data_IF_179666979362
#
_entry.id   IF_179666979362
#
_cell.length_a   1.000
_cell.length_b   1.000
_cell.length_c   1.000
_cell.angle_alpha   90.00
_cell.angle_beta   90.00
_cell.angle_gamma   90.00
#
_symmetry.space_group_name_H-M   'P 1'
#
loop_
_entity.id
_entity.type
_entity.pdbx_description
1 polymer ?
#
# COMPACT_ATOMS: atom_id res chain seq x y z
N UNK A 1 -21.54 10.72 -15.65
CA UNK A 1 -22.64 9.38 -15.87
C UNK A 1 -22.30 8.81 -14.46
N UNK A 2 -23.14 8.26 -13.19
CA UNK A 2 -23.42 7.58 -12.24
C UNK A 2 -23.50 5.83 -13.14
N UNK A 3 -23.53 5.87 -14.04
CA UNK A 3 -23.59 4.31 -14.37
C UNK A 3 -22.31 3.54 -14.85
N UNK A 4 -20.99 4.88 -15.11
CA UNK A 4 -19.50 4.51 -15.41
C UNK A 4 -18.89 4.18 -13.68
N UNK A 5 -20.17 4.75 -12.27
CA UNK A 5 -19.17 3.61 -11.46
C UNK A 5 -19.28 2.37 -11.34
N UNK A 6 -20.50 1.62 -11.97
CA UNK A 6 -20.65 0.23 -12.18
C UNK A 6 -19.66 -0.66 -12.64
N UNK A 7 -19.23 0.16 -13.60
CA UNK A 7 -18.14 -0.35 -14.74
C UNK A 7 -16.61 -0.50 -14.43
N UNK A 8 -16.86 -1.51 -13.12
CA UNK A 8 -15.73 -2.05 -12.50
C UNK A 8 -14.12 -2.71 -13.51
N UNK A 9 -14.75 -3.03 -14.68
CA UNK A 9 -14.04 -3.72 -16.04
C UNK A 9 -13.17 -2.89 -16.70
N UNK A 10 -13.51 -1.48 -16.64
CA UNK A 10 -12.93 -0.43 -17.30
C UNK A 10 -11.61 0.28 -16.79
N UNK A 11 -11.17 -0.04 -15.46
CA UNK A 11 -10.25 0.27 -14.61
C UNK A 11 -9.92 1.26 -13.75
N UNK A 12 -9.71 1.70 -13.17
CA UNK A 12 -8.77 3.11 -12.21
C UNK A 12 -9.37 2.99 -10.78
N UNK A 13 -10.61 3.70 -10.96
CA UNK A 13 -11.09 3.49 -9.24
C UNK A 13 -12.05 2.33 -8.27
N UNK A 14 -11.83 1.30 -9.05
CA UNK A 14 -12.36 -0.26 -8.52
C UNK A 14 -11.82 -0.50 -7.62
N UNK A 15 -10.58 -0.32 -6.84
CA UNK A 15 -10.05 -0.92 -5.42
C UNK A 15 -10.55 0.18 -4.54
N UNK A 16 -10.82 1.03 -5.00
CA UNK A 16 -11.20 1.93 -3.26
C UNK A 16 -12.61 1.67 -3.62
N UNK A 17 -13.68 1.56 -4.37
CA UNK A 17 -15.14 0.77 -4.51
C UNK A 17 -14.84 -0.44 -4.04
N UNK A 18 -14.62 -1.08 -4.15
CA UNK A 18 -14.50 -2.68 -3.68
C UNK A 18 -13.75 -2.68 -2.19
N UNK A 19 -12.93 -1.57 -1.59
CA UNK A 19 -12.86 -2.36 -0.29
C UNK A 19 -13.39 -1.79 0.34
N UNK A 20 -14.02 -0.24 -0.07
CA UNK A 20 -15.65 0.42 0.51
C UNK A 20 -16.98 -0.48 0.60
N UNK A 21 -17.19 -1.25 -0.31
CA UNK A 21 -17.85 -2.19 -0.48
C UNK A 21 -18.02 -3.36 0.46
N UNK A 22 -16.57 -3.67 0.48
CA UNK A 22 -15.91 -5.01 0.81
C UNK A 22 -16.63 -4.67 2.45
N UNK A 23 -15.67 -3.42 3.15
CA UNK A 23 -15.40 -2.97 4.46
C UNK A 23 -16.96 -2.58 5.27
N UNK A 24 -17.82 -1.99 4.02
CA UNK A 24 -19.45 -1.66 4.93
C UNK A 24 -19.97 -3.17 4.95
N UNK A 25 -19.93 -4.08 3.81
CA UNK A 25 -20.57 -5.46 4.12
C UNK A 25 -20.05 -6.58 5.24
N UNK A 26 -18.48 -6.27 5.78
CA UNK A 26 -18.03 -6.86 6.94
C UNK A 26 -19.05 -6.11 7.89
N UNK A 27 -19.06 -5.03 7.81
CA UNK A 27 -19.47 -4.03 9.27
C UNK A 27 -20.87 -4.34 9.76
N UNK A 28 -21.75 -4.74 8.33
CA UNK A 28 -22.67 -5.31 8.64
C UNK A 28 -22.99 -6.60 8.66
N UNK A 29 -22.46 -7.54 8.59
CA UNK A 29 -22.27 -8.83 8.60
C UNK A 29 -22.13 -8.77 10.35
N UNK A 30 -20.80 -8.34 10.88
CA UNK A 30 -20.70 -8.06 12.19
C UNK A 30 -21.55 -7.99 12.77
N UNK A 31 -22.60 -6.69 12.68
CA UNK A 31 -23.83 -6.03 13.56
C UNK A 31 -24.21 -7.20 13.69
N UNK A 32 -25.11 -7.68 12.47
CA UNK A 32 -25.93 -8.76 11.92
C UNK A 32 -25.48 -9.84 12.85
N UNK A 33 -24.48 -10.44 13.41
CA UNK A 33 -24.36 -11.64 13.62
C UNK A 33 -23.93 -11.02 14.89
N UNK A 34 -23.68 -9.97 15.42
CA UNK A 34 -23.29 -9.43 16.92
C UNK A 34 -21.43 -9.71 17.14
N UNK A 35 -20.84 -9.89 15.96
CA UNK A 35 -19.39 -10.06 16.49
C UNK A 35 -18.38 -8.37 16.38
N UNK A 36 -17.59 -8.45 17.29
CA UNK A 36 -16.96 -6.38 17.71
C UNK A 36 -16.07 -6.67 16.23
N UNK A 37 -16.74 -5.53 15.23
CA UNK A 37 -15.83 -5.32 13.94
C UNK A 37 -14.53 -4.94 14.11
N UNK A 38 -14.28 -4.14 15.40
CA UNK A 38 -12.66 -4.42 16.04
C UNK A 38 -11.96 -5.98 15.57
N UNK A 39 -12.34 -6.38 16.27
CA UNK A 39 -11.49 -7.89 16.10
C UNK A 39 -11.77 -8.56 14.71
N UNK A 40 -12.56 -8.59 13.92
CA UNK A 40 -12.60 -8.70 12.80
C UNK A 40 -11.33 -7.98 12.18
N UNK A 41 -11.42 -6.63 12.37
CA UNK A 41 -10.80 -5.75 11.76
C UNK A 41 -8.97 -6.56 11.98
N UNK A 42 -9.07 -6.63 13.29
CA UNK A 42 -7.15 -7.21 14.05
C UNK A 42 -6.93 -8.33 13.11
N UNK A 43 -7.52 -9.48 13.05
CA UNK A 43 -7.74 -10.39 12.50
C UNK A 43 -7.02 -10.27 11.15
N UNK A 44 -7.80 -9.42 9.78
CA UNK A 44 -7.39 -9.13 8.97
C UNK A 44 -6.27 -8.19 8.78
N UNK A 45 -6.20 -7.34 9.44
CA UNK A 45 -4.79 -6.97 9.66
C UNK A 45 -3.43 -7.23 8.26
N UNK A 46 -2.96 -8.46 9.47
CA UNK A 46 -1.68 -9.42 8.38
C UNK A 46 -2.04 -9.54 7.29
N UNK A 47 -3.34 -10.41 7.24
CA UNK A 47 -3.65 -11.07 6.01
C UNK A 47 -3.86 -9.78 4.76
N UNK A 48 -4.11 -8.46 4.97
CA UNK A 48 -3.83 -7.78 4.53
C UNK A 48 -2.67 -7.29 3.86
N UNK A 49 -1.69 -7.37 4.83
CA UNK A 49 -0.29 -6.82 4.25
C UNK A 49 0.26 -8.17 3.40
N UNK A 50 -0.08 -9.49 4.01
CA UNK A 50 0.72 -10.77 3.18
C UNK A 50 -0.26 -10.67 1.79
N UNK A 51 -1.59 -10.40 1.37
CA UNK A 51 -1.86 -9.95 0.27
C UNK A 51 -1.42 -9.06 -0.62
N UNK A 52 -0.96 -7.69 0.32
CA UNK A 52 -0.42 -6.57 -0.71
C UNK A 52 1.29 -7.03 -1.26
N UNK A 53 1.40 -7.88 -0.72
CA UNK A 53 2.84 -8.37 -0.71
C UNK A 53 3.08 -9.11 -1.82
N UNK A 54 2.09 -10.06 -1.66
CA UNK A 54 1.67 -10.80 -3.17
C UNK A 54 1.46 -10.16 -4.37
N UNK A 55 0.45 -9.09 -4.11
CA UNK A 55 0.55 -8.30 -5.19
C UNK A 55 0.90 -7.66 -6.17
N UNK A 56 2.57 -7.38 -4.95
CA UNK A 56 3.23 -6.71 -5.93
C UNK A 56 4.25 -7.34 -6.72
N UNK A 57 4.23 -8.71 -6.83
CA UNK A 57 4.73 -9.66 -7.67
C UNK A 57 3.46 -9.58 -8.59
N UNK A 58 2.96 -9.25 -8.81
CA UNK A 58 2.47 -8.80 -10.07
C UNK A 58 3.03 -7.58 -11.53
N UNK A 59 3.33 -6.93 -10.02
CA UNK A 59 4.30 -5.30 -10.69
C UNK A 59 5.18 -5.43 -11.37
N UNK A 60 5.82 -7.04 -10.99
CA UNK A 60 7.15 -7.32 -11.55
C UNK A 60 7.01 -7.78 -13.12
N UNK A 61 5.59 -8.77 -12.82
CA UNK A 61 5.43 -9.36 -14.25
C UNK A 61 4.98 -8.45 -15.13
N UNK A 62 4.45 -7.32 -14.91
CA UNK A 62 3.58 -5.94 -15.56
C UNK A 62 4.93 -5.24 -15.53
N UNK A 63 6.15 -5.14 -15.45
CA UNK A 63 7.58 -4.66 -15.45
C UNK A 63 7.10 -2.73 -15.24
N UNK A 64 6.32 -3.22 -14.34
CA UNK A 64 5.39 -1.40 -14.09
C UNK A 64 5.71 -0.75 -12.27
N UNK A 65 5.57 0.20 -11.87
CA UNK A 65 6.07 0.92 -10.74
C UNK A 65 7.53 0.87 -10.34
N UNK A 66 8.21 0.48 -11.05
CA UNK A 66 9.95 0.53 -10.75
C UNK A 66 10.04 2.62 -9.83
N UNK A 67 11.47 2.23 -9.19
CA UNK A 67 11.93 3.24 -8.38
C UNK A 67 12.46 4.09 -9.32
N UNK A 68 13.20 5.26 -8.88
CA UNK A 68 14.76 6.25 -9.91
C UNK A 68 15.85 4.92 -10.35
N UNK A 69 16.52 5.75 -11.34
CA UNK A 69 17.49 4.92 -11.39
C UNK A 69 18.85 4.91 -10.70
N UNK A 70 19.21 3.59 -10.57
CA UNK A 70 20.28 2.93 -9.32
C UNK A 70 21.17 2.25 -9.78
N UNK A 71 22.32 2.31 -9.12
CA UNK A 71 23.54 1.78 -9.53
C UNK A 71 23.81 0.52 -8.84
N UNK A 72 23.08 0.02 -7.84
CA UNK A 72 22.90 -1.13 -7.10
C UNK A 72 23.02 -2.49 -7.65
N UNK A 73 23.92 -3.70 -6.90
CA UNK A 73 24.00 -4.66 -7.65
C UNK A 73 21.88 -5.24 -7.65
N UNK A 74 21.09 -5.04 -6.80
CA UNK A 74 20.14 -5.77 -6.81
C UNK A 74 19.11 -4.69 -7.98
N UNK A 75 19.67 -3.79 -8.84
CA UNK A 75 18.74 -2.83 -9.58
C UNK A 75 18.19 -3.17 -10.82
N UNK A 76 16.92 -3.55 -11.06
CA UNK A 76 16.09 -3.79 -11.89
C UNK A 76 16.25 -3.48 -13.63
N UNK A 77 16.89 -4.53 -14.15
CA UNK A 77 16.82 -3.92 -15.46
C UNK A 77 15.26 -4.03 -16.20
N UNK A 78 15.71 -3.30 -16.83
CA UNK A 78 13.69 -3.43 -18.18
C UNK A 78 14.04 -3.62 -19.09
N UNK A 79 13.32 -5.12 -19.72
CA UNK A 79 13.89 -5.46 -21.13
C UNK A 79 13.15 -4.79 -22.14
N UNK A 80 12.07 -4.11 -22.19
CA UNK A 80 10.96 -3.38 -23.20
C UNK A 80 10.93 -2.17 -23.43
N UNK A 81 11.83 -1.56 -24.49
CA UNK A 81 11.56 -0.51 -24.75
C UNK A 81 10.68 0.59 -24.31
N UNK A 82 9.19 -0.31 -24.64
CA UNK A 82 8.03 0.03 -24.39
C UNK A 82 7.73 0.22 -22.80
N UNK A 83 8.37 -0.61 -21.80
CA UNK A 83 8.45 -0.12 -20.24
C UNK A 83 9.23 1.12 -20.32
N UNK A 84 10.61 0.92 -20.68
CA UNK A 84 11.28 2.20 -20.98
C UNK A 84 10.58 3.62 -21.46
N UNK A 85 9.89 3.70 -22.31
CA UNK A 85 9.23 4.47 -23.00
C UNK A 85 7.61 5.14 -22.11
N UNK A 86 7.12 4.15 -21.24
CA UNK A 86 6.37 4.50 -20.25
C UNK A 86 6.32 5.04 -18.85
N UNK A 87 8.06 5.02 -18.83
CA UNK A 87 8.37 5.55 -17.69
C UNK A 87 8.97 7.16 -18.34
N UNK A 88 8.49 7.57 -19.09
CA UNK A 88 8.93 8.23 -19.50
C UNK A 88 9.60 9.23 -19.21
N UNK A 89 10.82 9.25 -18.34
CA UNK A 89 11.81 10.10 -18.08
C UNK A 89 12.69 9.45 -17.04
N UNK A 90 13.76 9.41 -17.37
CA UNK A 90 14.97 9.30 -16.62
C UNK A 90 15.32 11.04 -15.82
N UNK A 91 15.55 11.08 -15.19
CA UNK A 91 15.80 11.97 -13.51
C UNK A 91 15.35 13.61 -14.09
N UNK A 92 15.79 13.68 -15.50
CA UNK A 92 15.88 15.37 -16.10
C UNK A 92 15.19 15.39 -16.95
N UNK A 93 14.12 14.67 -17.42
CA UNK A 93 13.07 14.76 -18.86
C UNK A 93 13.69 14.34 -20.23
N UNK A 94 14.67 13.87 -19.93
CA UNK A 94 15.22 13.06 -20.74
C UNK A 94 15.43 11.19 -20.45
N UNK A 95 15.40 10.25 -21.93
CA UNK A 95 15.03 9.18 -22.14
C UNK A 95 16.56 8.62 -21.47
N UNK A 96 16.05 7.42 -20.57
CA UNK A 96 17.19 6.64 -19.89
C UNK A 96 18.09 6.09 -20.77
N UNK A 97 19.64 5.85 -20.79
CA UNK A 97 20.20 5.05 -21.40
C UNK A 97 19.92 3.73 -21.20
N UNK A 98 20.27 3.22 -22.63
CA UNK A 98 20.40 1.65 -22.55
C UNK A 98 21.21 0.84 -21.73
N UNK A 99 20.48 -0.12 -20.88
CA UNK A 99 20.98 -0.62 -19.60
C UNK A 99 21.02 -0.40 -18.31
N UNK A 100 19.93 1.16 -18.07
CA UNK A 100 20.08 1.79 -16.81
C UNK A 100 19.35 0.85 -15.99
N UNK A 101 19.77 0.87 -15.11
CA UNK A 101 18.98 0.22 -13.98
C UNK A 101 18.05 1.05 -13.08
N UNK A 102 16.84 0.31 -12.58
CA UNK A 102 16.23 0.91 -11.64
C UNK A 102 15.85 0.51 -10.09
N UNK A 103 15.24 1.41 -9.18
CA UNK A 103 15.02 0.41 -7.90
C UNK A 103 13.72 -0.59 -8.03
N UNK A 104 13.73 -1.63 -7.45
CA UNK A 104 12.51 -2.73 -7.35
C UNK A 104 11.59 -2.44 -6.18
N UNK A 105 10.97 -1.09 -6.81
CA UNK A 105 9.95 -1.05 -5.50
C UNK A 105 9.12 -1.99 -5.16
N UNK A 106 8.74 -2.56 -5.88
CA UNK A 106 7.53 -3.64 -5.71
C UNK A 106 8.09 -4.69 -5.10
N UNK A 107 9.40 -4.79 -4.36
CA UNK A 107 10.08 -5.85 -4.17
C UNK A 107 10.55 -4.99 -3.01
N UNK A 108 10.95 -3.58 -2.60
CA UNK A 108 10.64 -2.68 -1.38
C UNK A 108 9.50 -2.91 -0.71
N UNK A 109 8.21 -2.90 -1.45
CA UNK A 109 7.12 -2.67 -0.77
C UNK A 109 6.35 -4.03 -0.72
N UNK A 110 7.03 -5.21 -0.87
CA UNK A 110 6.72 -6.66 -0.68
C UNK A 110 7.34 -6.92 0.47
N UNK A 111 8.79 -6.82 0.83
CA UNK A 111 9.46 -6.96 2.19
C UNK A 111 8.82 -6.33 3.26
N UNK A 112 8.72 -5.02 3.13
CA UNK A 112 8.37 -4.20 4.07
C UNK A 112 6.81 -4.34 4.73
N UNK A 113 5.74 -5.04 3.54
CA UNK A 113 4.51 -5.45 4.15
C UNK A 113 4.64 -6.95 4.92
N UNK A 114 5.53 -7.62 4.06
CA UNK A 114 5.86 -9.03 4.98
C UNK A 114 6.38 -9.18 6.56
N UNK A 115 7.54 -8.30 6.69
CA UNK A 115 8.12 -7.49 7.78
C UNK A 115 6.75 -7.23 8.75
N UNK A 116 6.45 -6.15 8.27
CA UNK A 116 4.95 -5.29 9.23
C UNK A 116 4.14 -6.64 9.47
N UNK A 117 3.73 -7.59 8.58
CA UNK A 117 3.09 -8.64 9.31
C UNK A 117 3.31 -9.41 10.29
N UNK A 118 4.72 -10.08 9.97
CA UNK A 118 5.19 -10.87 10.89
C UNK A 118 5.39 -9.46 12.44
N UNK A 119 5.51 -8.42 12.33
CA UNK A 119 5.43 -8.21 13.45
C UNK A 119 4.46 -7.82 14.03
N UNK A 120 3.39 -7.23 13.18
CA UNK A 120 1.96 -7.41 13.89
C UNK A 120 1.43 -8.61 14.53
N UNK A 121 1.73 -9.74 14.27
CA UNK A 121 1.23 -11.22 14.69
C UNK A 121 2.32 -11.67 15.59
N UNK A 122 3.53 -11.10 16.10
CA UNK A 122 4.41 -11.70 17.28
C UNK A 122 3.63 -10.52 18.52
N UNK A 123 3.76 -9.21 17.72
CA UNK A 123 2.95 -8.22 18.86
C UNK A 123 1.56 -8.60 19.06
N UNK A 124 0.69 -8.79 18.26
CA UNK A 124 -0.48 -9.95 18.84
C UNK A 124 -0.79 -10.78 20.09
N UNK A 125 0.57 -12.03 19.34
CA UNK A 125 0.63 -12.94 20.63
C UNK A 125 1.29 -12.68 21.64
N UNK A 126 2.07 -11.85 21.61
CA UNK A 126 3.18 -11.05 22.80
C UNK A 126 2.03 -10.13 23.94
N UNK A 127 1.22 -9.22 23.41
CA UNK A 127 0.62 -8.50 24.34
C UNK A 127 -1.15 -9.05 23.82
N UNK A 128 -1.44 -10.04 23.98
CA UNK A 128 -2.71 -10.61 24.04
C UNK A 128 -3.61 -9.94 24.92
N UNK A 129 -2.88 -9.62 26.02
CA UNK A 129 -3.23 -9.43 27.43
C UNK A 129 -3.91 -7.71 27.56
N UNK A 130 -2.45 -7.01 26.73
CA UNK A 130 -2.38 -5.69 26.87
C UNK A 130 -3.38 -4.70 25.60
N UNK A 131 -3.10 -5.89 24.80
CA UNK A 131 -3.92 -4.77 23.57
C UNK A 131 -5.96 -5.07 23.50
N UNK A 132 -5.85 -4.22 23.43
CA UNK A 132 -7.61 -3.93 23.05
C UNK A 132 -7.74 -4.36 21.65
N UNK A 133 -8.99 -4.79 20.98
CA UNK A 133 -9.59 -4.74 19.92
C UNK A 133 -9.37 -3.62 18.98
N UNK A 134 -9.29 -3.82 17.86
CA UNK A 134 -8.77 -2.58 16.60
C UNK A 134 -7.58 -2.19 16.90
N UNK A 135 -6.51 -2.45 18.11
CA UNK A 135 -5.28 -1.97 18.01
C UNK A 135 -4.22 -2.07 17.16
N UNK A 136 -4.59 -3.87 17.06
CA UNK A 136 -3.86 -4.31 15.16
C UNK A 136 -4.04 -3.75 14.34
N UNK A 137 -5.21 -3.48 13.88
CA UNK A 137 -5.85 -2.83 12.82
C UNK A 137 -5.03 -1.27 12.78
N UNK A 138 -4.86 -0.80 13.59
CA UNK A 138 -4.47 0.71 13.77
C UNK A 138 -2.47 0.74 13.18
N UNK A 139 -2.08 -0.44 14.29
CA UNK A 139 -0.75 -0.85 13.96
C UNK A 139 -0.34 -0.89 12.27
N UNK A 140 -1.20 -1.49 11.47
CA UNK A 140 -1.37 -1.74 10.38
C UNK A 140 -1.25 -0.43 9.84
N UNK A 141 -2.44 0.22 9.94
CA UNK A 141 -2.43 1.68 9.19
C UNK A 141 -1.50 2.67 9.13
N UNK A 142 -0.89 2.48 10.73
CA UNK A 142 0.65 3.55 10.98
C UNK A 142 1.77 2.55 9.84
N UNK A 143 1.87 1.41 10.20
CA UNK A 143 2.92 0.92 9.14
C UNK A 143 2.67 0.41 7.77
N UNK A 144 1.42 0.86 7.09
CA UNK A 144 1.04 1.08 5.88
C UNK A 144 1.41 2.29 5.59
N UNK A 145 1.11 2.91 5.89
CA UNK A 145 0.90 5.19 5.52
C UNK A 145 2.87 5.53 6.06
N UNK A 146 3.65 4.57 7.02
CA UNK A 146 5.24 5.27 7.12
C UNK A 146 5.62 4.23 5.79
N UNK A 147 5.70 3.08 5.04
CA UNK A 147 5.91 2.66 3.94
C UNK A 147 5.81 3.26 2.89
N UNK A 148 4.42 3.42 2.98
CA UNK A 148 3.63 4.18 1.80
C UNK A 148 4.53 5.16 1.24
N UNK A 149 4.86 6.53 2.41
CA UNK A 149 5.45 8.03 1.89
C UNK A 149 6.94 7.42 1.68
N UNK A 150 7.66 6.72 2.90
CA UNK A 150 8.93 6.55 1.75
C UNK A 150 9.63 5.75 0.36
N UNK A 151 8.31 5.20 0.47
CA UNK A 151 8.51 4.87 -1.29
C UNK A 151 7.83 4.83 -2.08
N UNK A 152 7.35 6.31 -2.07
CA UNK A 152 6.59 6.98 -2.70
C UNK A 152 7.21 8.20 -3.39
N UNK A 153 8.55 8.38 -2.33
CA UNK A 153 9.86 9.67 -2.92
C UNK A 153 10.83 9.06 -3.75
N UNK A 154 10.69 7.79 -3.53
CA UNK A 154 11.85 6.80 -4.62
C UNK A 154 10.82 6.37 -5.89
N UNK A 155 10.05 6.34 -6.16
CA UNK A 155 9.21 6.43 -7.20
C UNK A 155 8.96 6.87 -8.28
N UNK A 156 9.08 6.80 -9.62
CA UNK A 156 9.53 7.83 -10.73
C UNK A 156 8.06 8.22 -11.12
N UNK A 157 6.69 7.26 -11.36
CA UNK A 157 5.88 7.24 -12.07
C UNK A 157 5.22 8.75 -11.73
N UNK A 158 4.23 9.21 -12.32
CA UNK A 158 3.59 10.60 -12.63
C UNK A 158 2.63 10.64 -11.28
N UNK A 159 2.36 11.65 -10.74
CA UNK A 159 1.91 11.80 -9.65
C UNK A 159 1.10 13.16 -9.54
N UNK A 160 -0.20 13.64 -9.30
CA UNK A 160 -0.32 14.96 -9.15
C UNK A 160 0.41 15.59 -7.72
N UNK A 161 0.98 16.74 -7.31
CA UNK A 161 1.44 17.02 -6.84
C UNK A 161 0.55 18.42 -5.88
N UNK A 162 0.37 18.67 -5.14
CA UNK A 162 -0.31 19.16 -3.99
C UNK A 162 0.59 19.88 -2.81
N UNK A 163 0.62 21.04 -3.12
CA UNK A 163 1.28 21.77 -1.81
C UNK A 163 2.80 20.95 -1.59
N UNK A 164 3.79 20.83 -2.60
CA UNK A 164 4.86 20.27 -2.89
C UNK A 164 4.88 18.88 -2.83
N UNK A 165 3.68 18.40 -2.37
CA UNK A 165 4.27 16.72 -1.67
C UNK A 165 3.08 16.15 -3.09
N UNK A 166 2.98 14.71 -2.96
CA UNK A 166 2.52 13.73 -4.15
C UNK A 166 1.17 13.53 -3.45
N UNK A 167 0.14 13.51 -4.27
CA UNK A 167 -0.96 12.92 -3.50
C UNK A 167 -0.93 11.67 -2.47
N UNK A 168 -0.76 10.68 -3.31
CA UNK A 168 0.16 9.46 -2.61
C UNK A 168 0.86 10.07 -1.57
N UNK A 169 1.23 10.81 -1.15
CA UNK A 169 2.09 11.15 0.09
C UNK A 169 1.30 11.41 1.02
N UNK A 170 0.63 12.21 0.76
CA UNK A 170 -0.95 13.07 1.39
C UNK A 170 -2.06 11.79 2.02
N UNK A 171 -2.47 11.36 1.43
CA UNK A 171 -3.20 10.16 1.50
C UNK A 171 -2.42 9.30 2.80
N UNK A 172 -0.79 8.82 2.47
CA UNK A 172 -0.24 7.96 3.35
C UNK A 172 -0.37 8.66 4.82
N UNK A 173 -0.08 9.82 4.88
CA UNK A 173 -0.09 10.32 6.19
C UNK A 173 -1.24 10.21 6.72
N UNK A 174 -1.99 10.93 5.93
CA UNK A 174 -3.85 11.05 6.52
C UNK A 174 -3.57 9.52 7.06
N UNK A 175 -3.59 8.43 6.26
CA UNK A 175 -3.56 7.18 6.97
C UNK A 175 -2.68 6.56 8.29
N UNK A 176 -1.54 7.09 7.84
CA UNK A 176 -0.67 7.16 9.63
C UNK A 176 -1.38 7.89 10.69
N UNK A 177 -1.67 8.98 10.52
CA UNK A 177 -2.38 9.44 11.92
C UNK A 177 -3.71 9.15 12.33
N UNK A 178 -4.12 8.72 10.86
CA UNK A 178 -5.79 8.11 11.40
C UNK A 178 -5.72 6.91 12.72
N UNK A 179 -4.68 5.93 12.10
CA UNK A 179 -3.89 5.08 12.82
C UNK A 179 -3.32 5.39 14.19
N UNK A 180 -2.38 6.73 14.08
CA UNK A 180 -2.04 6.76 15.60
C UNK A 180 -3.57 7.24 16.80
N UNK A 181 -4.71 7.90 16.15
CA UNK A 181 -5.38 8.41 16.54
C UNK A 181 -5.96 7.33 16.86
N UNK A 182 -6.76 6.50 16.07
CA UNK A 182 -7.37 5.31 17.05
C UNK A 182 -6.58 3.98 17.61
N UNK A 183 -5.50 4.14 17.58
CA UNK A 183 -4.81 3.60 18.56
C UNK A 183 -4.63 4.24 20.00
N UNK A 184 -4.58 5.55 20.15
CA UNK A 184 -4.92 5.99 21.23
C UNK A 184 -5.76 6.30 21.63
N UNK A 185 -6.68 6.25 20.76
CA UNK A 185 -8.33 6.52 21.42
C UNK A 185 -9.35 4.98 21.84
N UNK A 186 -8.44 3.62 21.27
CA UNK A 186 -8.82 2.13 21.93
C UNK A 186 -8.06 1.79 23.22
N UNK A 187 -6.61 2.50 23.54
CA UNK A 187 -6.13 2.34 24.37
C UNK A 187 -6.76 3.20 25.98
N UNK A 188 -7.60 3.59 25.58
CA UNK A 188 -8.82 4.47 26.83
C UNK A 188 -9.48 3.85 26.94
#
# INVERSE_FOLDING_TARGET
NLINILKVWEGGMAIFGGIGVGALAAFLWCRHRRYPFALLADCIAPALMVAQAIGRLGNWFNQELYGMPTTLPWGLKLNDADAIGKSEICYNGQACPTGTLFHPTFLYEMIWNLIGAAIIVWLGHKLVDVLKSGQQFAMYMMWYGLGRTWIESIRINYSTIILGLRVNVWTAIIVFLAGCILFVVLWR
#
